data_IF_756067550063
#
_entry.id   IF_756067550063
#
_cell.length_a   1.000
_cell.length_b   1.000
_cell.length_c   1.000
_cell.angle_alpha   90.00
_cell.angle_beta   90.00
_cell.angle_gamma   90.00
#
_symmetry.space_group_name_H-M   'P 1'
#
loop_
_entity.id
_entity.type
_entity.pdbx_description
1 polymer ?
#
# COMPACT_ATOMS: atom_id res chain seq x y z
N UNK A 1 31.33 -3.04 62.06
CA UNK A 1 30.60 -3.62 61.49
C UNK A 1 30.65 -3.35 59.54
N UNK A 2 30.71 -4.27 58.65
CA UNK A 2 31.05 -3.74 57.30
C UNK A 2 29.25 -3.97 56.52
N UNK A 3 28.92 -2.92 56.00
CA UNK A 3 27.96 -2.67 54.95
C UNK A 3 28.48 -3.53 53.72
N UNK A 4 27.45 -4.17 53.27
CA UNK A 4 27.67 -5.01 51.89
C UNK A 4 26.54 -4.62 51.18
N UNK A 5 26.92 -3.70 50.09
CA UNK A 5 26.14 -3.41 48.58
C UNK A 5 25.89 -4.21 47.58
N UNK A 6 24.99 -5.45 47.48
CA UNK A 6 24.88 -5.95 46.94
C UNK A 6 24.17 -5.18 45.33
N UNK A 7 25.12 -5.14 44.75
CA UNK A 7 25.02 -4.67 43.18
C UNK A 7 24.36 -5.93 42.22
N UNK A 8 22.81 -5.49 41.96
CA UNK A 8 22.07 -6.34 41.12
C UNK A 8 22.52 -5.91 39.66
N UNK A 9 23.12 -6.62 39.06
CA UNK A 9 23.50 -6.78 37.45
C UNK A 9 21.77 -7.14 36.74
N UNK A 10 21.44 -5.90 36.24
CA UNK A 10 19.57 -6.00 35.13
C UNK A 10 20.54 -6.36 34.12
N UNK A 11 20.59 -7.62 33.80
CA UNK A 11 20.54 -7.85 32.16
C UNK A 11 19.40 -7.81 31.48
N UNK A 12 19.72 -6.61 30.65
CA UNK A 12 18.22 -6.25 29.90
C UNK A 12 18.30 -7.22 28.53
N UNK A 13 17.84 -8.11 28.63
CA UNK A 13 17.30 -8.93 27.14
C UNK A 13 17.01 -7.99 26.45
N UNK A 14 17.88 -7.46 25.28
CA UNK A 14 17.52 -6.63 23.94
C UNK A 14 16.61 -7.79 23.44
N UNK A 15 15.58 -7.64 23.49
CA UNK A 15 14.06 -8.06 22.88
C UNK A 15 14.56 -7.56 21.00
N UNK A 16 14.86 -8.81 20.21
CA UNK A 16 15.17 -8.69 19.31
C UNK A 16 14.16 -7.96 18.02
N UNK A 17 13.69 -7.21 17.74
CA UNK A 17 12.06 -6.64 17.05
C UNK A 17 11.79 -7.83 16.56
N UNK A 18 10.10 -8.65 16.75
CA UNK A 18 9.62 -9.30 15.81
C UNK A 18 10.08 -9.41 14.47
N UNK A 19 10.18 -10.53 13.87
CA UNK A 19 10.09 -10.99 12.80
C UNK A 19 8.79 -9.85 11.82
N UNK A 20 8.95 -9.47 10.86
CA UNK A 20 7.74 -8.55 10.31
C UNK A 20 6.68 -9.67 9.65
N UNK A 21 5.94 -9.45 10.45
CA UNK A 21 4.88 -10.08 9.90
C UNK A 21 3.47 -9.07 8.85
N UNK A 22 3.61 -9.99 7.95
CA UNK A 22 2.30 -8.92 6.90
C UNK A 22 1.26 -8.77 7.99
N UNK A 23 1.16 -7.43 7.72
CA UNK A 23 0.18 -7.22 8.98
C UNK A 23 -0.97 -7.62 8.39
N UNK A 24 -2.11 -8.37 9.59
CA UNK A 24 -3.62 -9.39 9.16
C UNK A 24 -4.54 -8.35 8.46
N UNK A 25 -4.28 -6.93 8.43
CA UNK A 25 -5.25 -5.96 7.37
C UNK A 25 -4.85 -6.30 5.99
N UNK A 26 -3.94 -6.77 5.25
CA UNK A 26 -3.23 -6.80 4.37
C UNK A 26 -4.03 -7.56 3.26
N UNK A 27 -4.30 -9.01 4.36
CA UNK A 27 -5.07 -10.14 3.94
C UNK A 27 -6.53 -9.84 4.02
N UNK A 28 -7.21 -9.05 5.01
CA UNK A 28 -8.43 -8.93 5.28
C UNK A 28 -8.81 -8.51 4.33
N UNK A 29 -8.04 -7.61 3.56
CA UNK A 29 -8.44 -5.99 2.58
C UNK A 29 -8.95 -7.16 1.33
N UNK A 30 -8.23 -8.11 1.15
CA UNK A 30 -7.79 -8.70 -0.40
C UNK A 30 -9.43 -8.80 -0.95
N UNK A 31 -10.31 -9.48 -0.53
CA UNK A 31 -11.47 -9.76 -0.83
C UNK A 31 -12.36 -7.85 -1.02
N UNK A 32 -12.19 -6.85 -0.39
CA UNK A 32 -12.27 -5.32 -1.00
C UNK A 32 -11.88 -4.99 -2.36
N UNK A 33 -10.52 -5.50 -2.06
CA UNK A 33 -9.72 -4.81 -3.48
C UNK A 33 -9.90 -5.69 -4.35
N UNK A 34 -10.30 -6.65 -4.40
CA UNK A 34 -11.20 -7.44 -5.43
C UNK A 34 -12.48 -6.90 -5.92
N UNK A 35 -13.23 -6.81 -5.19
CA UNK A 35 -14.56 -6.03 -5.34
C UNK A 35 -15.10 -4.67 -6.37
N UNK A 36 -13.19 -4.05 -5.26
CA UNK A 36 -13.53 -2.26 -6.04
C UNK A 36 -12.54 -2.29 -7.27
N UNK A 37 -11.43 -3.19 -7.26
CA UNK A 37 -11.12 -3.46 -8.84
C UNK A 37 -12.08 -3.81 -9.91
N UNK A 38 -13.21 -4.87 -9.52
CA UNK A 38 -13.89 -5.16 -10.59
C UNK A 38 -15.27 -4.44 -10.88
N UNK A 39 -14.98 -2.99 -10.05
CA UNK A 39 -16.16 -1.69 -10.09
C UNK A 39 -15.84 -0.47 -10.33
N UNK A 40 -14.28 -0.48 -10.75
CA UNK A 40 -13.43 0.59 -10.99
C UNK A 40 -14.40 1.13 -12.76
N UNK A 41 -14.29 2.20 -12.61
CA UNK A 41 -14.84 2.54 -14.14
C UNK A 41 -13.42 3.68 -14.29
N UNK A 42 -12.54 3.09 -15.35
CA UNK A 42 -11.35 3.90 -15.60
C UNK A 42 -11.35 4.72 -16.27
N UNK A 43 -10.94 5.96 -16.12
CA UNK A 43 -10.90 7.02 -17.20
C UNK A 43 -10.62 6.54 -18.39
N UNK A 44 -11.37 8.00 -19.43
CA UNK A 44 -11.03 7.61 -21.03
C UNK A 44 -9.52 7.45 -21.04
N UNK A 45 -9.02 6.69 -22.28
CA UNK A 45 -8.38 6.62 -22.80
C UNK A 45 -7.00 5.63 -21.69
N UNK A 46 -7.52 5.10 -20.87
CA UNK A 46 -6.91 4.25 -19.73
C UNK A 46 -6.96 3.00 -20.68
N UNK A 47 -5.96 2.14 -20.08
CA UNK A 47 -5.92 0.64 -21.06
C UNK A 47 -7.07 -0.66 -19.82
N UNK A 48 -6.82 -1.65 -20.35
CA UNK A 48 -7.80 -2.43 -19.04
C UNK A 48 -6.71 -3.10 -18.04
N UNK A 49 -7.59 -3.13 -16.97
CA UNK A 49 -7.82 -2.59 -15.48
C UNK A 49 -5.98 -4.31 -15.51
N UNK A 50 -6.40 -5.20 -16.15
CA UNK A 50 -5.55 -6.25 -16.02
C UNK A 50 -3.96 -5.64 -16.75
N UNK A 51 -3.56 -5.00 -17.21
CA UNK A 51 -2.51 -4.20 -17.79
C UNK A 51 -1.59 -3.80 -16.68
N UNK A 52 -2.09 -3.04 -15.71
CA UNK A 52 -1.67 -2.60 -15.07
C UNK A 52 -1.40 -3.43 -13.83
N UNK A 53 0.38 -2.54 -13.56
CA UNK A 53 0.71 -3.36 -11.95
C UNK A 53 0.10 -1.95 -11.04
N UNK A 54 -0.64 -3.19 -10.25
CA UNK A 54 -1.74 -2.50 -8.73
C UNK A 54 -0.71 -2.43 -7.32
N UNK A 55 -0.81 -1.48 -7.07
CA UNK A 55 -0.35 -1.60 -5.57
C UNK A 55 -1.39 -1.07 -5.19
N UNK A 56 -1.38 -1.91 -3.41
CA UNK A 56 -2.64 -1.54 -2.79
C UNK A 56 -1.76 -0.93 -1.16
N UNK A 57 -2.00 -0.28 -0.40
CA UNK A 57 -1.84 -0.08 0.92
C UNK A 57 -2.57 0.91 1.80
N UNK A 58 -2.70 0.80 3.22
CA UNK A 58 -3.64 1.58 4.03
C UNK A 58 -2.43 2.26 4.47
N UNK A 59 -3.34 3.78 4.65
CA UNK A 59 -2.60 4.94 5.21
C UNK A 59 -3.76 5.50 6.15
N UNK A 60 -3.62 5.34 7.30
CA UNK A 60 -4.12 5.25 8.07
C UNK A 60 -5.50 4.68 8.23
N UNK A 61 -6.97 5.19 7.79
CA UNK A 61 -7.91 4.64 7.52
C UNK A 61 -8.61 4.45 6.30
N UNK A 62 -7.52 5.07 5.10
CA UNK A 62 -8.12 5.06 4.16
C UNK A 62 -7.20 3.79 3.04
N UNK A 63 -7.88 3.51 2.13
CA UNK A 63 -7.19 2.02 1.31
C UNK A 63 -6.85 2.82 -0.36
N UNK A 64 -5.63 2.88 0.05
CA UNK A 64 -4.79 4.04 -1.29
C UNK A 64 -4.59 2.68 -2.45
N UNK A 65 -4.76 2.76 -3.81
CA UNK A 65 -4.40 2.07 -4.85
C UNK A 65 -3.60 3.70 -5.88
N UNK A 66 -2.45 2.35 -6.56
CA UNK A 66 -2.14 2.74 -7.40
C UNK A 66 -1.87 1.71 -8.56
N UNK A 67 -2.27 2.33 -9.80
CA UNK A 67 -2.73 1.41 -11.04
C UNK A 67 -1.47 2.03 -12.25
N UNK A 68 -0.50 1.21 -12.35
CA UNK A 68 0.82 1.92 -13.20
C UNK A 68 1.08 1.17 -14.35
N UNK A 69 1.56 1.66 -15.80
CA UNK A 69 1.98 0.67 -16.64
C UNK A 69 3.11 0.03 -16.45
N UNK A 70 3.09 -1.28 -16.00
CA UNK A 70 4.47 -2.11 -16.53
C UNK A 70 6.07 -1.11 -16.59
N UNK A 71 5.64 -0.48 -18.08
CA UNK A 71 6.62 -0.01 -18.55
C UNK A 71 7.14 1.26 -18.25
N UNK A 72 6.35 2.05 -16.93
CA UNK A 72 6.52 3.15 -16.85
C UNK A 72 7.91 3.13 -14.99
N UNK A 73 7.75 1.72 -14.57
CA UNK A 73 8.94 1.52 -13.31
C UNK A 73 9.61 0.38 -13.71
N UNK A 74 10.93 0.18 -13.67
CA UNK A 74 11.43 -0.87 -14.03
C UNK A 74 11.13 -1.89 -13.23
N UNK A 75 11.06 -3.56 -13.34
CA UNK A 75 10.75 -4.54 -12.58
C UNK A 75 9.79 -4.63 -11.77
N UNK A 76 8.70 -3.93 -12.40
CA UNK A 76 7.41 -3.69 -12.23
C UNK A 76 6.54 -4.63 -13.26
N UNK A 77 5.88 -5.55 -12.87
CA UNK A 77 4.83 -6.47 -13.43
C UNK A 77 3.85 -6.16 -13.03
N UNK A 78 2.83 -6.75 -14.54
CA UNK A 78 1.25 -6.37 -14.24
C UNK A 78 0.87 -7.58 -13.06
N UNK A 79 -0.06 -7.17 -12.12
CA UNK A 79 -0.74 -7.84 -11.62
C UNK A 79 -0.94 -7.12 -9.89
N UNK A 80 -1.56 -7.71 -9.16
CA UNK A 80 -1.58 -7.03 -7.87
C UNK A 80 -0.64 -7.04 -6.79
N UNK A 81 0.18 -6.31 -6.49
CA UNK A 81 0.83 -6.13 -4.68
C UNK A 81 0.13 -5.79 -3.77
N UNK A 82 0.24 -6.10 -2.34
CA UNK A 82 -0.25 -5.51 -1.52
C UNK A 82 1.25 -5.07 -0.68
N UNK A 83 1.15 -3.77 0.03
CA UNK A 83 2.00 -2.76 0.40
C UNK A 83 2.39 -2.60 1.88
N UNK A 84 3.33 -3.04 2.72
CA UNK A 84 2.90 -1.89 4.04
C UNK A 84 2.41 -0.61 4.34
N UNK A 85 3.11 -0.21 3.23
CA UNK A 85 2.91 1.25 2.98
C UNK A 85 3.04 1.84 1.16
N UNK A 86 3.34 3.38 1.40
CA UNK A 86 3.14 4.10 -0.18
C UNK A 86 4.61 3.75 -0.82
N UNK A 87 4.21 3.36 -2.26
CA UNK A 87 5.44 2.33 -3.36
C UNK A 87 6.69 3.88 -2.69
N UNK A 88 7.68 3.65 -2.95
CA UNK A 88 8.96 4.70 -2.66
C UNK A 88 9.21 5.36 -3.96
N UNK A 89 8.76 5.56 -4.54
CA UNK A 89 8.46 6.12 -6.04
C UNK A 89 7.16 7.33 -6.32
N UNK A 90 7.56 8.22 -6.96
CA UNK A 90 6.65 9.28 -7.60
C UNK A 90 6.39 8.53 -9.33
N UNK A 91 5.25 8.14 -9.73
CA UNK A 91 5.16 8.51 -11.18
C UNK A 91 4.29 10.02 -12.01
N UNK A 92 5.17 10.77 -12.19
CA UNK A 92 4.69 11.43 -13.28
C UNK A 92 4.61 11.20 -14.42
N UNK A 93 3.54 11.07 -14.74
CA UNK A 93 3.11 11.05 -16.70
C UNK A 93 2.29 12.12 -16.71
N UNK A 94 2.25 12.23 -17.98
CA UNK A 94 1.71 13.25 -18.70
C UNK A 94 0.42 12.41 -19.39
N UNK A 95 -0.45 11.57 -19.22
CA UNK A 95 -1.31 10.76 -19.58
C UNK A 95 -2.05 9.65 -18.15
N UNK A 96 -2.55 8.73 -18.89
CA UNK A 96 -3.23 7.94 -18.08
C UNK A 96 -2.80 6.43 -17.34
N UNK A 97 -1.28 6.74 -17.82
CA UNK A 97 -0.52 5.69 -17.41
C UNK A 97 -0.21 5.57 -15.75
N UNK A 98 -0.44 6.43 -15.15
CA UNK A 98 -0.92 6.37 -13.88
C UNK A 98 -1.90 6.80 -13.31
N UNK A 99 -3.02 5.92 -12.42
CA UNK A 99 -3.52 6.43 -11.66
C UNK A 99 -4.03 5.82 -10.12
N UNK A 100 -4.04 7.38 -9.50
CA UNK A 100 -4.13 6.95 -7.89
C UNK A 100 -5.76 7.23 -7.49
N UNK A 101 -5.33 5.99 -6.95
CA UNK A 101 -7.29 5.36 -6.45
C UNK A 101 -7.18 5.60 -4.67
N UNK A 102 -8.13 6.38 -4.15
CA UNK A 102 -8.27 6.89 -2.87
C UNK A 102 -9.83 6.11 -2.36
N UNK A 103 -9.49 4.98 -1.76
CA UNK A 103 -11.17 4.32 -1.03
C UNK A 103 -11.30 4.78 0.65
N UNK A 104 -12.32 5.03 0.80
CA UNK A 104 -12.78 5.01 2.13
C UNK A 104 -13.78 3.64 2.60
N UNK A 105 -13.04 2.64 3.19
CA UNK A 105 -13.32 1.61 3.36
C UNK A 105 -14.84 1.64 4.60
N UNK A 106 -15.36 3.04 5.18
CA UNK A 106 -16.22 3.33 5.46
C UNK A 106 -16.77 4.84 5.72
N UNK A 107 -17.13 5.17 4.35
CA UNK A 107 -18.78 4.36 4.17
C UNK A 107 -18.72 3.51 3.27
N UNK A 108 -17.26 2.96 2.66
CA UNK A 108 -16.97 1.91 1.50
C UNK A 108 -17.77 2.61 0.26
N UNK A 109 -16.75 4.18 0.07
CA UNK A 109 -16.68 4.91 -1.39
C UNK A 109 -15.49 5.10 -1.74
N UNK A 110 -15.76 5.22 -2.84
CA UNK A 110 -14.27 5.34 -3.68
C UNK A 110 -13.88 7.44 -3.31
N UNK A 111 -13.03 8.54 -2.72
CA UNK A 111 -12.88 9.19 -2.50
C UNK A 111 -12.37 10.26 -3.86
N UNK A 112 -11.21 9.44 -4.42
CA UNK A 112 -10.65 9.97 -5.65
C UNK A 112 -10.35 8.94 -6.97
N UNK A 113 -10.42 9.42 -7.82
CA UNK A 113 -9.67 8.43 -8.91
C UNK A 113 -8.86 9.22 -10.11
N UNK A 114 -7.97 9.65 -9.91
CA UNK A 114 -7.31 10.50 -10.84
C UNK A 114 -6.05 10.10 -11.70
N UNK A 115 -6.31 10.37 -12.61
CA UNK A 115 -5.06 10.29 -14.18
C UNK A 115 -3.90 11.30 -13.62
N UNK A 116 -2.98 10.86 -13.74
CA UNK A 116 -1.75 12.10 -13.59
C UNK A 116 -1.80 12.63 -15.24
N UNK A 117 -2.64 13.43 -15.40
CA UNK A 117 -2.94 13.81 -16.93
C UNK A 117 -4.08 14.47 -17.15
N UNK A 118 -4.99 14.31 -16.51
CA UNK A 118 -6.03 15.23 -16.45
C UNK A 118 -6.14 16.72 -15.08
N UNK A 119 -5.63 17.91 -15.85
CA UNK A 119 -5.73 18.72 -15.53
C UNK A 119 -6.60 19.87 -15.89
#
# INVERSE_FOLDING_TARGET
MRSALIAALMSQSLTEPAPWTPTSWVEAFKPTIERLEQSLVLPTGSDPMDSYARAWWMDGHLLHGLLVQPSMVQGLEAGRVLLPGPPPYDVLDGGCGVIHVVYNPTPMRVESLVCNGES
#
